data_IF_034038526408
#
_entry.id   IF_034038526408
#
_cell.length_a   1.000
_cell.length_b   1.000
_cell.length_c   1.000
_cell.angle_alpha   90.00
_cell.angle_beta   90.00
_cell.angle_gamma   90.00
#
_symmetry.space_group_name_H-M   'P 1'
#
loop_
_entity.id
_entity.type
_entity.pdbx_description
1 polymer ?
#
# COMPACT_ATOMS: atom_id res chain seq x y z
N UNK A 1 81.98 -8.03 57.53
CA UNK A 1 80.52 -8.44 57.32
C UNK A 1 79.45 -7.91 57.95
N UNK A 2 78.45 -7.22 57.63
CA UNK A 2 76.89 -7.55 57.38
C UNK A 2 76.13 -5.91 57.27
N UNK A 3 75.93 -6.40 55.92
CA UNK A 3 74.15 -6.69 55.06
C UNK A 3 73.64 -6.86 54.71
N UNK A 4 72.45 -7.94 54.61
CA UNK A 4 72.05 -8.92 53.49
C UNK A 4 70.91 -8.64 53.58
N UNK A 5 70.16 -8.76 54.79
CA UNK A 5 68.39 -9.17 55.17
C UNK A 5 67.73 -8.00 55.01
N UNK A 6 67.90 -6.76 54.90
CA UNK A 6 66.65 -6.00 54.63
C UNK A 6 66.13 -5.83 53.24
N UNK A 7 66.41 -6.20 51.78
CA UNK A 7 66.09 -5.98 50.61
C UNK A 7 64.78 -7.55 50.39
N UNK A 8 64.80 -8.24 51.58
CA UNK A 8 64.36 -9.21 51.34
C UNK A 8 62.80 -9.08 51.88
N UNK A 9 62.75 -8.23 52.96
CA UNK A 9 61.50 -7.90 53.22
C UNK A 9 60.28 -7.18 52.33
N UNK A 10 61.24 -5.94 52.10
CA UNK A 10 60.42 -5.03 51.20
C UNK A 10 59.94 -5.72 49.58
N UNK A 11 60.14 -6.80 49.24
CA UNK A 11 59.54 -6.84 47.91
C UNK A 11 58.82 -7.96 48.33
N UNK A 12 58.69 -8.59 49.30
CA UNK A 12 57.35 -9.56 49.80
C UNK A 12 56.05 -8.62 49.86
N UNK A 13 56.50 -7.67 50.75
CA UNK A 13 55.21 -6.99 51.22
C UNK A 13 54.41 -6.31 49.94
N UNK A 14 55.39 -5.67 49.23
CA UNK A 14 55.30 -4.94 47.36
C UNK A 14 54.35 -6.68 46.75
N UNK A 15 54.77 -7.20 46.36
CA UNK A 15 53.90 -8.38 45.94
C UNK A 15 52.49 -8.95 46.64
N UNK A 16 52.46 -8.71 47.82
CA UNK A 16 51.83 -9.20 48.54
C UNK A 16 50.44 -7.96 48.54
N UNK A 17 50.78 -6.51 48.55
CA UNK A 17 49.61 -5.83 48.26
C UNK A 17 49.10 -5.62 46.58
N UNK A 18 50.23 -6.09 45.55
CA UNK A 18 49.96 -5.87 44.43
C UNK A 18 48.80 -7.55 43.94
N UNK A 19 49.41 -8.53 44.78
CA UNK A 19 48.44 -9.86 44.37
C UNK A 19 46.89 -9.15 45.04
N UNK A 20 46.77 -8.41 46.57
CA UNK A 20 45.25 -8.17 47.05
C UNK A 20 45.11 -6.85 46.21
N UNK A 21 45.73 -6.20 45.83
CA UNK A 21 45.13 -5.49 45.28
C UNK A 21 44.48 -5.89 43.40
N UNK A 22 44.79 -6.88 43.25
CA UNK A 22 45.14 -7.44 41.80
C UNK A 22 43.78 -8.35 41.95
N UNK A 23 43.52 -8.99 43.08
CA UNK A 23 42.44 -9.77 43.30
C UNK A 23 41.06 -8.78 44.10
N UNK A 24 41.44 -7.63 44.15
CA UNK A 24 40.10 -6.97 44.72
C UNK A 24 40.03 -6.25 43.39
N UNK A 25 40.69 -6.19 42.04
CA UNK A 25 40.42 -5.91 40.87
C UNK A 25 39.65 -6.89 40.50
N UNK A 26 40.33 -7.88 40.31
CA UNK A 26 39.43 -9.20 39.95
C UNK A 26 38.04 -9.37 40.47
N UNK A 27 37.71 -9.06 40.98
CA UNK A 27 36.28 -9.45 42.54
C UNK A 27 35.65 -7.93 41.79
N UNK A 28 36.21 -7.29 41.54
CA UNK A 28 34.97 -6.16 41.10
C UNK A 28 34.72 -6.31 39.99
N UNK A 29 35.60 -6.41 38.31
CA UNK A 29 35.55 -7.44 37.34
C UNK A 29 34.73 -8.22 37.29
N UNK A 30 34.36 -9.06 38.37
CA UNK A 30 33.20 -10.27 38.62
C UNK A 30 31.96 -9.98 38.72
N UNK A 31 31.44 -9.10 39.24
CA UNK A 31 30.34 -8.90 39.18
C UNK A 31 29.45 -8.01 38.41
N UNK A 32 30.04 -7.83 36.90
CA UNK A 32 28.80 -7.46 36.00
C UNK A 32 28.34 -8.66 35.13
N UNK A 33 27.89 -9.83 36.09
CA UNK A 33 26.90 -10.45 35.68
C UNK A 33 25.52 -10.35 35.59
N UNK A 34 25.44 -9.68 34.32
CA UNK A 34 24.31 -9.74 33.09
C UNK A 34 22.38 -9.67 33.58
N UNK A 35 22.27 -8.44 33.75
CA UNK A 35 20.97 -8.28 33.67
C UNK A 35 20.00 -8.74 32.63
N UNK A 36 19.73 -10.34 32.46
CA UNK A 36 19.08 -10.50 31.27
C UNK A 36 17.46 -9.63 31.60
N UNK A 37 17.25 -8.36 30.75
CA UNK A 37 15.91 -7.75 30.16
C UNK A 37 15.10 -8.74 29.61
N UNK A 38 14.14 -9.70 30.25
CA UNK A 38 13.73 -10.54 29.44
C UNK A 38 12.62 -9.78 28.77
N UNK A 39 12.82 -9.50 27.48
CA UNK A 39 12.08 -8.71 26.63
C UNK A 39 10.91 -9.09 26.27
N UNK A 40 9.79 -8.75 27.39
CA UNK A 40 7.98 -9.27 27.08
C UNK A 40 7.97 -8.80 25.39
N UNK A 41 7.80 -10.09 24.71
CA UNK A 41 7.47 -9.60 23.16
C UNK A 41 6.10 -9.66 23.20
N UNK A 42 5.63 -8.37 22.76
CA UNK A 42 4.12 -8.24 22.70
C UNK A 42 3.54 -9.39 21.85
N UNK A 43 1.98 -9.61 22.21
CA UNK A 43 1.85 -10.77 21.35
C UNK A 43 1.06 -10.20 20.19
N UNK A 44 0.88 -8.94 20.31
CA UNK A 44 -0.31 -8.11 19.11
C UNK A 44 0.83 -7.24 18.13
N UNK A 45 2.00 -7.99 18.02
CA UNK A 45 3.16 -7.25 16.80
C UNK A 45 1.85 -7.71 15.53
N UNK A 46 1.88 -6.82 14.70
CA UNK A 46 0.98 -6.98 13.21
C UNK A 46 2.02 -7.51 12.44
N UNK A 47 1.15 -8.09 11.72
CA UNK A 47 2.73 -8.66 10.43
C UNK A 47 3.03 -7.85 9.79
N UNK A 48 4.53 -7.74 9.34
CA UNK A 48 4.99 -6.74 9.16
C UNK A 48 4.91 -6.90 7.23
N UNK A 49 4.62 -5.17 6.75
CA UNK A 49 3.99 -5.11 5.59
C UNK A 49 5.15 -5.60 4.86
N UNK A 50 4.83 -6.52 3.77
CA UNK A 50 5.52 -7.63 2.73
C UNK A 50 5.96 -5.61 1.88
N UNK A 51 7.15 -5.58 1.54
CA UNK A 51 7.50 -4.92 0.82
C UNK A 51 7.15 -4.84 -0.98
N UNK A 52 6.52 -4.02 -1.18
CA UNK A 52 5.92 -4.12 -2.70
C UNK A 52 7.02 -4.62 -3.67
N UNK A 53 6.93 -5.84 -4.45
CA UNK A 53 7.87 -6.30 -5.73
C UNK A 53 7.76 -4.81 -6.97
N UNK A 54 8.99 -4.84 -6.73
CA UNK A 54 9.26 -3.11 -7.58
C UNK A 54 8.47 -3.48 -9.25
N UNK A 55 7.08 -3.87 -9.13
CA UNK A 55 6.49 -3.92 -10.66
C UNK A 55 7.98 -3.42 -11.95
N UNK A 56 7.78 -4.18 -12.91
CA UNK A 56 8.28 -3.35 -13.96
C UNK A 56 7.78 -2.33 -14.53
N UNK A 57 8.58 -1.56 -15.16
CA UNK A 57 7.56 0.00 -15.49
C UNK A 57 6.74 -0.51 -16.41
N UNK A 58 5.07 -0.11 -16.25
CA UNK A 58 4.49 -0.31 -16.89
C UNK A 58 4.08 0.52 -18.00
N UNK A 59 4.01 0.50 -19.14
CA UNK A 59 4.32 1.02 -20.46
C UNK A 59 2.94 2.39 -20.07
N UNK A 60 2.90 3.44 -20.22
CA UNK A 60 1.91 4.21 -19.77
C UNK A 60 0.61 4.43 -20.36
N UNK A 61 -0.43 4.02 -19.36
CA UNK A 61 -1.56 3.74 -19.53
C UNK A 61 -2.38 4.98 -20.65
N UNK A 62 -2.92 4.18 -21.31
CA UNK A 62 -3.47 4.56 -22.28
C UNK A 62 -5.53 5.66 -21.65
N UNK A 63 -4.92 6.37 -21.19
CA UNK A 63 -6.29 7.36 -20.64
C UNK A 63 -7.13 8.36 -21.97
N UNK A 64 -7.79 6.51 -22.36
CA UNK A 64 -8.84 6.80 -22.97
C UNK A 64 -10.46 6.88 -22.13
N UNK A 65 -11.36 7.58 -22.08
CA UNK A 65 -12.48 6.83 -21.60
C UNK A 65 -13.40 7.28 -22.64
N UNK A 66 -14.13 6.64 -22.79
CA UNK A 66 -15.46 6.71 -24.11
C UNK A 66 -16.85 7.08 -23.31
N UNK A 67 -17.04 8.42 -23.36
CA UNK A 67 -18.66 8.45 -22.41
C UNK A 67 -19.49 8.41 -23.21
N UNK A 68 -19.78 8.58 -24.31
CA UNK A 68 -20.98 8.08 -25.55
C UNK A 68 -20.80 7.76 -26.38
N UNK A 69 -21.79 6.93 -27.35
CA UNK A 69 -21.44 6.75 -29.00
C UNK A 69 -23.09 6.97 -29.52
N UNK A 70 -22.77 7.78 -30.41
CA UNK A 70 -23.99 7.99 -31.66
C UNK A 70 -24.08 7.14 -33.08
N UNK A 71 -24.93 6.06 -33.27
CA UNK A 71 -24.92 5.71 -34.43
C UNK A 71 -26.27 5.58 -35.24
N UNK A 72 -26.37 5.86 -36.46
CA UNK A 72 -27.09 6.35 -36.83
C UNK A 72 -26.49 6.18 -38.38
N UNK A 73 -28.20 5.59 -39.19
CA UNK A 73 -27.37 5.04 -40.76
C UNK A 73 -26.74 6.51 -41.39
N UNK A 74 -26.95 7.68 -41.28
CA UNK A 74 -26.53 8.89 -41.76
C UNK A 74 -24.76 9.15 -40.85
N UNK A 75 -24.72 8.84 -39.83
CA UNK A 75 -24.08 9.46 -39.50
C UNK A 75 -23.51 8.71 -37.63
N UNK A 76 -21.94 8.63 -37.13
CA UNK A 76 -21.21 7.81 -36.49
C UNK A 76 -20.50 9.22 -35.95
N UNK A 77 -20.98 8.91 -34.05
CA UNK A 77 -19.98 9.96 -33.84
C UNK A 77 -19.53 9.28 -32.17
N UNK A 78 -18.39 9.37 -31.56
CA UNK A 78 -18.25 8.94 -29.95
C UNK A 78 -17.67 9.86 -29.37
N UNK A 79 -18.21 10.51 -28.63
CA UNK A 79 -17.52 11.76 -27.21
C UNK A 79 -15.86 10.63 -26.52
N UNK A 80 -15.05 11.12 -26.87
CA UNK A 80 -13.88 10.44 -25.96
C UNK A 80 -13.07 11.19 -25.16
N UNK A 81 -13.03 11.24 -23.81
CA UNK A 81 -12.72 12.25 -22.81
C UNK A 81 -12.75 13.51 -23.06
N UNK A 82 -14.28 13.65 -23.86
CA UNK A 82 -15.15 14.64 -23.45
C UNK A 82 -15.11 15.52 -25.06
N UNK A 83 -14.64 15.01 -25.90
CA UNK A 83 -14.60 15.49 -27.17
C UNK A 83 -15.22 14.07 -28.10
N UNK A 84 -15.86 15.35 -29.29
CA UNK A 84 -16.77 14.55 -30.63
C UNK A 84 -15.53 14.06 -31.39
N UNK A 85 -15.84 12.74 -31.84
CA UNK A 85 -14.75 12.75 -32.95
C UNK A 85 -15.55 10.86 -34.11
N UNK A 86 -15.44 11.37 -34.99
CA UNK A 86 -15.70 10.62 -36.15
C UNK A 86 -14.62 9.43 -36.77
N UNK A 87 -15.29 8.83 -37.36
CA UNK A 87 -14.48 7.79 -38.07
C UNK A 87 -13.45 8.13 -38.61
N UNK A 88 -12.05 8.05 -38.65
CA UNK A 88 -11.11 8.84 -39.22
C UNK A 88 -10.24 9.57 -38.35
N UNK A 89 -10.42 10.48 -37.11
CA UNK A 89 -10.37 11.39 -36.52
C UNK A 89 -9.43 11.00 -35.69
N UNK A 90 -8.12 12.04 -35.28
CA UNK A 90 -7.20 11.43 -34.29
C UNK A 90 -7.35 12.18 -32.86
N UNK A 91 -7.36 11.31 -32.30
CA UNK A 91 -7.36 12.09 -30.63
C UNK A 91 -5.74 11.08 -29.66
N UNK A 92 -5.60 12.21 -28.80
CA UNK A 92 -4.56 11.42 -27.63
C UNK A 92 -3.31 11.10 -29.01
N UNK A 93 -2.64 10.76 -29.97
CA UNK A 93 -2.36 10.02 -30.64
C UNK A 93 -2.48 8.45 -31.03
N UNK A 94 -3.60 8.35 -31.36
CA UNK A 94 -4.26 7.60 -31.64
C UNK A 94 -5.92 7.56 -32.41
N UNK A 95 -5.68 6.95 -33.85
CA UNK A 95 -6.82 7.23 -34.87
C UNK A 95 -7.55 6.13 -34.53
N UNK A 96 -9.35 6.74 -34.95
CA UNK A 96 -10.16 6.21 -34.80
C UNK A 96 -10.73 5.33 -36.50
N UNK A 97 -10.52 4.02 -35.77
CA UNK A 97 -10.80 3.00 -36.93
C UNK A 97 -12.35 2.87 -37.57
N UNK A 98 -13.04 2.51 -36.36
CA UNK A 98 -14.70 2.38 -36.16
C UNK A 98 -15.32 3.11 -35.38
N UNK A 99 -16.47 3.17 -34.89
CA UNK A 99 -17.56 3.21 -34.20
C UNK A 99 -18.83 2.41 -34.02
N UNK A 100 -19.06 1.70 -32.87
CA UNK A 100 -20.21 0.73 -32.62
C UNK A 100 -20.75 1.14 -31.52
N UNK A 101 -21.77 0.61 -31.78
CA UNK A 101 -23.14 1.25 -30.48
C UNK A 101 -22.29 1.62 -29.28
N UNK A 102 -21.64 0.56 -28.36
CA UNK A 102 -21.25 0.62 -27.60
C UNK A 102 -19.16 0.57 -27.36
N UNK A 103 -19.26 0.83 -28.73
CA UNK A 103 -17.73 0.18 -28.06
C UNK A 103 -16.71 1.07 -29.89
N UNK A 104 -15.55 1.45 -29.39
CA UNK A 104 -14.91 2.29 -30.30
C UNK A 104 -13.43 1.74 -30.46
N UNK A 105 -13.02 1.31 -31.84
CA UNK A 105 -12.20 0.84 -31.99
C UNK A 105 -11.01 2.10 -32.37
N UNK A 106 -9.81 1.89 -31.67
CA UNK A 106 -8.65 2.60 -32.17
C UNK A 106 -7.16 1.83 -32.25
N UNK A 107 -6.43 2.72 -32.97
CA UNK A 107 -5.16 2.25 -33.22
C UNK A 107 -3.96 3.76 -32.97
N UNK A 108 -3.02 3.20 -32.42
CA UNK A 108 -2.10 3.81 -31.98
C UNK A 108 -0.97 3.10 -32.16
N UNK A 109 0.36 4.38 -31.84
CA UNK A 109 1.59 3.55 -31.93
C UNK A 109 2.23 1.97 -31.32
N UNK A 110 1.34 1.88 -30.71
CA UNK A 110 1.60 0.32 -30.15
C UNK A 110 0.17 -0.89 -30.63
N UNK A 111 -0.35 -0.21 -31.84
CA UNK A 111 -1.38 -1.14 -31.87
C UNK A 111 -3.07 -0.90 -31.93
N UNK A 112 -3.75 -1.65 -31.88
CA UNK A 112 -5.26 -1.33 -32.06
C UNK A 112 -5.61 -1.75 -30.57
N UNK A 113 -6.57 -1.47 -30.45
CA UNK A 113 -7.63 -1.59 -28.87
C UNK A 113 -8.50 -0.84 -29.54
N UNK A 114 -9.51 -1.54 -28.50
CA UNK A 114 -11.16 -0.93 -28.47
C UNK A 114 -11.24 -0.65 -26.76
N UNK A 115 -11.98 0.82 -26.86
CA UNK A 115 -12.82 1.25 -25.51
C UNK A 115 -14.51 0.68 -26.00
N UNK A 116 -14.71 0.62 -24.40
CA UNK A 116 -16.21 0.02 -24.17
C UNK A 116 -16.63 1.53 -23.34
N UNK A 117 -18.07 1.27 -23.35
CA UNK A 117 -18.81 2.27 -22.56
C UNK A 117 -18.77 1.94 -21.40
N UNK A 118 -18.31 2.70 -20.36
CA UNK A 118 -18.67 2.71 -18.56
C UNK A 118 -19.66 2.53 -18.53
N UNK A 119 -20.03 1.30 -18.13
CA UNK A 119 -21.63 1.37 -17.42
C UNK A 119 -20.74 1.34 -15.83
N UNK A 120 -21.55 2.43 -15.42
CA UNK A 120 -21.55 2.70 -13.92
C UNK A 120 -21.86 1.27 -12.90
N UNK A 121 -21.35 1.00 -12.11
CA UNK A 121 -21.59 -0.29 -11.26
C UNK A 121 -22.87 0.37 -10.21
N UNK A 122 -24.40 0.20 -10.65
CA UNK A 122 -24.94 0.71 -9.55
C UNK A 122 -25.25 -0.44 -8.68
N UNK A 123 -24.66 0.17 -7.29
CA UNK A 123 -25.39 -0.50 -6.18
C UNK A 123 -26.52 -0.02 -6.05
N UNK A 124 -27.74 -0.81 -5.83
CA UNK A 124 -28.98 -0.80 -5.47
C UNK A 124 -28.83 -0.26 -4.02
N UNK A 125 -29.93 1.33 -4.43
CA UNK A 125 -30.19 1.89 -2.94
C UNK A 125 -30.92 1.13 -2.20
N UNK A 126 -30.10 0.98 -1.05
CA UNK A 126 -31.22 0.31 0.31
C UNK A 126 -32.17 0.76 0.29
N UNK A 127 -33.90 0.31 -0.22
CA UNK A 127 -35.35 0.65 0.20
C UNK A 127 -35.64 1.98 -0.97
N UNK A 128 -36.47 1.31 -1.88
CA UNK A 128 -37.58 1.90 -2.32
C UNK A 128 -38.13 1.87 -1.14
N UNK A 129 -39.17 2.99 -0.59
CA UNK A 129 -40.16 2.39 0.72
C UNK A 129 -41.18 2.17 -0.26
N UNK A 130 -41.44 0.48 -0.22
CA UNK A 130 -42.78 0.41 -0.68
C UNK A 130 -43.62 1.93 -0.31
N UNK A 131 -44.37 2.04 -1.49
CA UNK A 131 -45.60 3.10 -1.50
C UNK A 131 -46.32 2.57 -0.33
N UNK A 132 -46.04 3.37 1.02
CA UNK A 132 -47.23 3.64 1.93
C UNK A 132 -48.20 4.53 1.39
N UNK A 133 -49.23 4.26 0.54
CA UNK A 133 -50.29 4.94 -0.12
C UNK A 133 -51.11 3.91 -0.24
N UNK A 134 -52.35 3.39 -0.19
CA UNK A 134 -53.33 2.97 -0.03
C UNK A 134 -54.22 2.13 0.78
N UNK A 135 -53.89 2.95 2.58
CA UNK A 135 -54.91 2.20 3.16
C UNK A 135 -55.60 2.95 4.43
N UNK A 136 -55.54 3.75 4.09
CA UNK A 136 -56.14 5.12 5.20
C UNK A 136 -57.22 6.12 4.32
N UNK A 137 -58.63 5.62 3.44
CA UNK A 137 -59.52 6.49 3.01
C UNK A 137 -60.41 5.08 2.44
N UNK A 138 -60.83 4.20 2.96
CA UNK A 138 -61.89 3.47 2.59
C UNK A 138 -62.46 3.27 3.60
N UNK A 139 -62.88 3.56 4.87
CA UNK A 139 -63.58 3.15 6.08
C UNK A 139 -64.26 3.91 6.33
N UNK A 140 -64.86 5.48 5.97
CA UNK A 140 -65.46 5.98 6.56
C UNK A 140 -66.78 6.53 5.78
N UNK A 141 -67.49 6.25 4.79
CA UNK A 141 -68.63 6.74 4.27
C UNK A 141 -69.75 5.26 3.73
N UNK A 142 -69.96 4.26 4.94
CA UNK A 142 -71.11 3.40 5.06
C UNK A 142 -71.56 3.81 6.12
N UNK A 143 -72.29 4.68 6.41
CA UNK A 143 -73.11 4.55 7.61
C UNK A 143 -74.29 5.61 7.58
#
# INVERSE_FOLDING_TARGET
MCSGRDKREETRGKRVVVIALGLCAACLMLSSAVAWAETVRDPTRPPAAVEPVRAAPQPPARNYILQSTRVSEERRSAVINGRVVVEGDQIGGARVLGIEQARVRLRDARGEFSLALAVPKVTRPAQAREYEYLETTSTEASQ
#
